data_IF_068714409229
#
_entry.id   IF_068714409229
#
_cell.length_a   1.000
_cell.length_b   1.000
_cell.length_c   1.000
_cell.angle_alpha   90.00
_cell.angle_beta   90.00
_cell.angle_gamma   90.00
#
_symmetry.space_group_name_H-M   'P 1'
#
loop_
_entity.id
_entity.type
_entity.pdbx_description
1 polymer ?
2 polymer ?
#
# COMPACT_ATOMS: atom_id res chain seq x y z
N UNK A 1 -7.72 -48.93 23.45
CA UNK A 1 -6.53 -48.11 23.08
C UNK A 1 -6.91 -46.90 22.22
N UNK A 2 -8.22 -46.69 22.06
CA UNK A 2 -8.72 -45.57 21.27
C UNK A 2 -8.04 -44.26 21.69
N UNK A 3 -7.55 -44.23 22.93
CA UNK A 3 -6.84 -43.06 23.44
C UNK A 3 -5.67 -42.83 22.50
N UNK A 4 -4.88 -43.87 22.29
CA UNK A 4 -3.75 -43.80 21.39
C UNK A 4 -4.20 -43.40 19.97
N UNK A 5 -5.24 -44.06 19.46
CA UNK A 5 -5.74 -43.74 18.12
C UNK A 5 -6.13 -42.27 18.11
N UNK A 6 -6.91 -41.91 19.12
CA UNK A 6 -7.38 -40.55 19.28
C UNK A 6 -6.25 -39.54 19.44
N UNK A 7 -5.21 -39.92 20.18
CA UNK A 7 -4.08 -39.04 20.38
C UNK A 7 -3.46 -38.77 19.02
N UNK A 8 -3.20 -39.85 18.28
CA UNK A 8 -2.62 -39.71 16.96
C UNK A 8 -3.53 -38.85 16.08
N UNK A 9 -4.83 -39.15 16.07
CA UNK A 9 -5.76 -38.36 15.27
C UNK A 9 -5.63 -36.89 15.65
N UNK A 10 -5.68 -36.64 16.95
CA UNK A 10 -5.53 -35.29 17.47
C UNK A 10 -4.25 -34.63 16.93
N UNK A 11 -3.13 -35.33 17.02
CA UNK A 11 -1.88 -34.76 16.54
C UNK A 11 -1.99 -34.40 15.05
N UNK A 12 -2.46 -35.34 14.24
CA UNK A 12 -2.59 -35.11 12.81
C UNK A 12 -3.45 -33.89 12.47
N UNK A 13 -4.57 -33.76 13.18
CA UNK A 13 -5.49 -32.65 12.98
C UNK A 13 -4.77 -31.32 13.20
N UNK A 14 -3.99 -31.23 14.28
CA UNK A 14 -3.26 -30.01 14.57
C UNK A 14 -2.33 -29.70 13.41
N UNK A 15 -1.65 -30.74 12.92
CA UNK A 15 -0.73 -30.60 11.80
C UNK A 15 -1.44 -30.07 10.55
N UNK A 16 -2.56 -30.69 10.21
CA UNK A 16 -3.31 -30.27 9.05
C UNK A 16 -3.69 -28.81 9.18
N UNK A 17 -4.00 -28.37 10.40
CA UNK A 17 -4.36 -26.98 10.62
C UNK A 17 -3.17 -26.09 10.28
N UNK A 18 -2.02 -26.44 10.83
CA UNK A 18 -0.81 -25.68 10.57
C UNK A 18 -0.59 -25.64 9.07
N UNK A 19 -0.67 -26.80 8.45
CA UNK A 19 -0.47 -26.88 7.01
C UNK A 19 -1.37 -25.91 6.25
N UNK A 20 -2.64 -25.82 6.64
CA UNK A 20 -3.56 -24.91 5.97
C UNK A 20 -3.15 -23.47 6.11
N UNK A 21 -2.63 -23.11 7.27
CA UNK A 21 -2.18 -21.74 7.46
C UNK A 21 -0.94 -21.56 6.59
N UNK A 22 -0.01 -22.50 6.70
CA UNK A 22 1.20 -22.44 5.90
C UNK A 22 0.84 -22.20 4.44
N UNK A 23 -0.07 -23.02 3.91
CA UNK A 23 -0.49 -22.90 2.52
C UNK A 23 -1.06 -21.52 2.19
N UNK A 24 -2.04 -21.09 2.97
CA UNK A 24 -2.65 -19.79 2.73
C UNK A 24 -1.58 -18.70 2.74
N UNK A 25 -0.69 -18.76 3.72
CA UNK A 25 0.34 -17.76 3.81
C UNK A 25 1.16 -17.69 2.54
N UNK A 26 1.29 -18.82 1.85
CA UNK A 26 2.06 -18.85 0.62
C UNK A 26 1.30 -18.25 -0.54
N UNK A 27 -0.02 -18.42 -0.55
CA UNK A 27 -0.83 -17.87 -1.62
C UNK A 27 -0.58 -16.38 -1.60
N UNK A 28 -0.56 -15.85 -0.38
CA UNK A 28 -0.34 -14.43 -0.16
C UNK A 28 1.04 -14.06 -0.69
N UNK A 29 2.04 -14.79 -0.22
CA UNK A 29 3.42 -14.60 -0.62
C UNK A 29 3.53 -14.63 -2.16
N UNK A 30 2.91 -15.62 -2.79
CA UNK A 30 2.94 -15.70 -4.25
C UNK A 30 2.38 -14.41 -4.84
N UNK A 31 1.23 -13.98 -4.33
CA UNK A 31 0.57 -12.76 -4.81
C UNK A 31 1.50 -11.55 -4.79
N UNK A 32 2.08 -11.29 -3.63
CA UNK A 32 3.01 -10.19 -3.47
C UNK A 32 4.14 -10.33 -4.49
N UNK A 33 4.73 -11.51 -4.48
CA UNK A 33 5.83 -11.83 -5.37
C UNK A 33 5.44 -11.65 -6.83
N UNK A 34 4.24 -12.11 -7.17
CA UNK A 34 3.76 -12.01 -8.53
C UNK A 34 3.49 -10.58 -8.97
N UNK A 35 3.50 -9.64 -8.03
CA UNK A 35 3.23 -8.26 -8.38
C UNK A 35 4.30 -7.28 -7.99
N UNK A 36 5.49 -7.79 -7.72
CA UNK A 36 6.62 -6.94 -7.34
C UNK A 36 7.14 -6.14 -8.55
N UNK A 37 7.60 -4.92 -8.29
CA UNK A 37 8.14 -4.06 -9.33
C UNK A 37 9.46 -3.49 -8.83
N UNK A 38 10.50 -3.50 -9.65
CA UNK A 38 11.79 -3.01 -9.18
C UNK A 38 12.35 -1.78 -9.86
N UNK A 39 11.51 -1.07 -10.61
CA UNK A 39 11.96 0.13 -11.30
C UNK A 39 11.47 1.39 -10.62
N UNK A 40 10.99 1.26 -9.38
CA UNK A 40 10.52 2.41 -8.64
C UNK A 40 9.13 2.91 -9.00
N UNK A 41 8.38 2.10 -9.75
CA UNK A 41 7.04 2.46 -10.15
C UNK A 41 6.07 1.40 -9.69
N UNK A 42 4.93 1.84 -9.17
CA UNK A 42 3.91 0.92 -8.71
C UNK A 42 2.59 1.19 -9.38
N UNK A 43 1.90 0.12 -9.76
CA UNK A 43 0.56 0.22 -10.33
C UNK A 43 -0.23 -0.67 -9.38
N UNK A 44 -1.09 -0.05 -8.58
CA UNK A 44 -1.90 -0.75 -7.58
C UNK A 44 -3.35 -0.81 -8.03
N UNK A 45 -3.85 -2.03 -8.15
CA UNK A 45 -5.22 -2.26 -8.61
C UNK A 45 -6.14 -2.61 -7.46
N UNK A 46 -7.12 -1.75 -7.21
CA UNK A 46 -8.06 -1.97 -6.14
C UNK A 46 -9.41 -2.33 -6.70
N UNK A 47 -9.81 -3.57 -6.43
CA UNK A 47 -11.07 -4.12 -6.90
C UNK A 47 -12.14 -3.95 -5.83
N UNK A 48 -13.41 -4.03 -6.21
CA UNK A 48 -14.53 -3.91 -5.27
C UNK A 48 -14.67 -2.54 -4.62
N UNK A 49 -14.38 -1.48 -5.37
CA UNK A 49 -14.46 -0.13 -4.83
C UNK A 49 -15.68 0.16 -3.95
N UNK A 50 -16.86 -0.17 -4.46
CA UNK A 50 -18.10 0.07 -3.72
C UNK A 50 -18.09 -0.58 -2.34
N UNK A 51 -17.95 -1.91 -2.31
CA UNK A 51 -17.93 -2.64 -1.05
C UNK A 51 -16.86 -2.13 -0.09
N UNK A 52 -15.66 -1.95 -0.63
CA UNK A 52 -14.54 -1.48 0.15
C UNK A 52 -14.79 -0.09 0.71
N UNK A 53 -15.25 0.82 -0.15
CA UNK A 53 -15.54 2.18 0.28
C UNK A 53 -16.49 2.14 1.47
N UNK A 54 -17.48 1.26 1.38
CA UNK A 54 -18.44 1.12 2.46
C UNK A 54 -17.78 0.65 3.74
N UNK A 55 -16.84 -0.28 3.62
CA UNK A 55 -16.13 -0.79 4.79
C UNK A 55 -15.33 0.33 5.42
N UNK A 56 -15.02 1.34 4.61
CA UNK A 56 -14.27 2.49 5.09
C UNK A 56 -15.20 3.30 5.98
N UNK A 57 -16.30 3.75 5.40
CA UNK A 57 -17.30 4.53 6.12
C UNK A 57 -17.63 3.85 7.44
N UNK A 58 -18.04 2.60 7.35
CA UNK A 58 -18.39 1.83 8.53
C UNK A 58 -17.23 1.76 9.49
N UNK A 59 -16.02 1.72 8.95
CA UNK A 59 -14.87 1.65 9.82
C UNK A 59 -14.39 0.23 10.06
N UNK A 60 -14.67 -0.68 9.13
CA UNK A 60 -14.20 -2.06 9.28
C UNK A 60 -12.78 -2.03 8.73
N UNK A 61 -12.59 -1.20 7.71
CA UNK A 61 -11.29 -1.06 7.07
C UNK A 61 -11.11 0.38 6.61
N UNK A 62 -10.49 1.19 7.46
CA UNK A 62 -10.24 2.60 7.17
C UNK A 62 -9.26 2.82 6.04
N UNK A 63 -8.30 1.91 5.87
CA UNK A 63 -7.33 2.07 4.80
C UNK A 63 -6.87 0.75 4.20
N UNK A 64 -6.16 0.87 3.08
CA UNK A 64 -5.66 -0.28 2.35
C UNK A 64 -4.26 0.04 1.92
N UNK A 65 -3.37 -0.94 1.95
CA UNK A 65 -2.02 -0.68 1.49
C UNK A 65 -1.65 -1.66 0.40
N UNK A 66 -0.87 -1.19 -0.56
CA UNK A 66 -0.42 -1.98 -1.69
C UNK A 66 0.62 -3.02 -1.33
N UNK A 67 0.93 -3.87 -2.29
CA UNK A 67 1.97 -4.85 -2.08
C UNK A 67 3.23 -3.98 -2.13
N UNK A 68 4.37 -4.48 -1.65
CA UNK A 68 5.56 -3.63 -1.70
C UNK A 68 6.15 -3.51 -3.12
N UNK A 69 6.84 -2.41 -3.39
CA UNK A 69 7.51 -2.21 -4.67
C UNK A 69 8.88 -1.62 -4.35
N UNK A 70 9.82 -1.73 -5.28
CA UNK A 70 11.18 -1.27 -5.02
C UNK A 70 11.78 -0.33 -6.04
N UNK A 71 12.83 0.38 -5.64
CA UNK A 71 13.54 1.29 -6.53
C UNK A 71 14.55 0.46 -7.32
N UNK A 72 14.82 -0.74 -6.83
CA UNK A 72 15.75 -1.62 -7.51
C UNK A 72 15.77 -2.97 -6.83
N UNK A 73 16.45 -3.93 -7.43
CA UNK A 73 16.54 -5.26 -6.85
C UNK A 73 16.95 -5.21 -5.38
N UNK A 74 17.90 -4.33 -5.04
CA UNK A 74 18.33 -4.25 -3.65
C UNK A 74 18.21 -2.84 -3.06
N UNK A 75 17.20 -2.10 -3.52
CA UNK A 75 17.01 -0.74 -3.04
C UNK A 75 15.93 -0.56 -2.00
N UNK A 76 15.41 0.66 -1.92
CA UNK A 76 14.36 0.98 -0.96
C UNK A 76 13.10 0.15 -1.17
N UNK A 77 12.48 -0.25 -0.06
CA UNK A 77 11.22 -1.00 -0.09
C UNK A 77 10.11 -0.01 0.25
N UNK A 78 9.08 0.07 -0.58
CA UNK A 78 8.02 1.02 -0.33
C UNK A 78 6.66 0.44 -0.67
N UNK A 79 5.61 1.16 -0.29
CA UNK A 79 4.24 0.75 -0.61
C UNK A 79 3.30 1.94 -0.47
N UNK A 80 2.07 1.76 -0.91
CA UNK A 80 1.11 2.84 -0.84
C UNK A 80 -0.02 2.54 0.14
N UNK A 81 -0.57 3.60 0.71
CA UNK A 81 -1.68 3.50 1.63
C UNK A 81 -2.75 4.42 1.11
N UNK A 82 -3.97 3.91 1.05
CA UNK A 82 -5.10 4.70 0.59
C UNK A 82 -6.24 4.62 1.61
N UNK A 83 -7.04 5.68 1.66
CA UNK A 83 -8.20 5.75 2.53
C UNK A 83 -9.35 6.08 1.61
N UNK A 84 -10.23 5.11 1.40
CA UNK A 84 -11.36 5.29 0.51
C UNK A 84 -12.35 6.32 1.00
N UNK A 85 -12.42 6.50 2.32
CA UNK A 85 -13.35 7.47 2.87
C UNK A 85 -12.62 8.65 3.47
N UNK A 86 -11.33 8.77 3.16
CA UNK A 86 -10.57 9.90 3.65
C UNK A 86 -10.01 9.87 5.05
N UNK A 87 -8.91 10.61 5.19
CA UNK A 87 -8.18 10.72 6.43
C UNK A 87 -7.86 12.19 6.66
N UNK A 88 -7.62 12.53 7.93
CA UNK A 88 -7.29 13.90 8.29
C UNK A 88 -8.30 14.94 7.84
N UNK A 89 -7.79 16.04 7.31
CA UNK A 89 -8.64 17.11 6.84
C UNK A 89 -9.58 16.68 5.71
N UNK A 90 -9.35 15.48 5.16
CA UNK A 90 -10.18 14.98 4.08
C UNK A 90 -11.09 13.82 4.42
N UNK A 91 -11.12 13.44 5.70
CA UNK A 91 -11.97 12.34 6.11
C UNK A 91 -13.43 12.62 5.78
N UNK A 92 -14.08 11.63 5.16
CA UNK A 92 -15.48 11.74 4.80
C UNK A 92 -15.74 12.56 3.56
N UNK A 93 -14.72 13.22 3.04
CA UNK A 93 -14.93 14.06 1.88
C UNK A 93 -13.99 13.75 0.73
N UNK A 94 -12.86 13.14 1.05
CA UNK A 94 -11.88 12.82 0.02
C UNK A 94 -11.39 11.40 0.10
N UNK A 95 -10.55 11.06 -0.88
CA UNK A 95 -9.89 9.78 -0.92
C UNK A 95 -8.51 10.30 -0.54
N UNK A 96 -7.89 9.70 0.47
CA UNK A 96 -6.56 10.13 0.89
C UNK A 96 -5.59 9.11 0.32
N UNK A 97 -4.43 9.58 -0.11
CA UNK A 97 -3.45 8.70 -0.71
C UNK A 97 -2.06 9.04 -0.18
N UNK A 98 -1.39 8.04 0.39
CA UNK A 98 -0.06 8.26 0.96
C UNK A 98 1.04 7.32 0.49
N UNK A 99 2.28 7.78 0.65
CA UNK A 99 3.46 7.02 0.28
C UNK A 99 4.03 6.42 1.58
N UNK A 100 4.63 5.24 1.49
CA UNK A 100 5.17 4.61 2.68
C UNK A 100 6.54 3.97 2.52
N UNK A 101 7.46 4.32 3.42
CA UNK A 101 8.77 3.71 3.38
C UNK A 101 8.66 2.53 4.32
N UNK A 102 9.13 1.38 3.86
CA UNK A 102 9.11 0.16 4.66
C UNK A 102 10.54 -0.21 5.00
N UNK A 103 10.70 -1.10 5.97
CA UNK A 103 12.04 -1.53 6.35
C UNK A 103 12.52 -2.50 5.29
N UNK A 104 13.58 -2.12 4.60
CA UNK A 104 14.12 -2.97 3.56
C UNK A 104 15.33 -3.76 4.04
N UNK A 105 15.53 -4.92 3.44
CA UNK A 105 16.65 -5.76 3.79
C UNK A 105 18.00 -5.08 3.61
N UNK A 106 18.07 -4.09 2.73
CA UNK A 106 19.33 -3.41 2.46
C UNK A 106 19.42 -1.96 2.93
N UNK A 107 18.54 -1.57 3.85
CA UNK A 107 18.53 -0.20 4.37
C UNK A 107 19.92 0.25 4.80
N UNK A 108 20.66 -0.65 5.44
CA UNK A 108 22.00 -0.33 5.89
C UNK A 108 22.90 0.21 4.78
N UNK A 109 22.59 -0.12 3.53
CA UNK A 109 23.42 0.35 2.42
C UNK A 109 22.84 1.56 1.73
N UNK A 110 21.54 1.79 1.92
CA UNK A 110 20.88 2.92 1.29
C UNK A 110 21.06 4.25 2.01
N UNK A 111 21.00 5.35 1.26
CA UNK A 111 21.14 6.71 1.80
C UNK A 111 19.91 7.10 2.63
N UNK A 112 20.12 7.88 3.68
CA UNK A 112 19.03 8.35 4.53
C UNK A 112 19.30 9.79 4.94
N UNK A 113 18.24 10.59 5.11
CA UNK A 113 16.84 10.16 4.93
C UNK A 113 16.53 9.90 3.46
N UNK A 114 15.33 9.40 3.20
CA UNK A 114 14.89 9.14 1.83
C UNK A 114 14.62 10.50 1.20
N UNK A 115 15.22 10.75 0.04
CA UNK A 115 15.06 12.04 -0.62
C UNK A 115 14.57 11.96 -2.07
N UNK A 116 14.16 10.77 -2.49
CA UNK A 116 13.67 10.55 -3.84
C UNK A 116 12.31 11.22 -4.05
N UNK A 117 12.11 11.80 -5.22
CA UNK A 117 10.84 12.46 -5.51
C UNK A 117 9.72 11.44 -5.75
N UNK A 118 8.60 11.64 -5.08
CA UNK A 118 7.49 10.72 -5.21
C UNK A 118 6.31 11.36 -5.93
N UNK A 119 5.67 10.59 -6.80
CA UNK A 119 4.54 11.09 -7.54
C UNK A 119 3.34 10.20 -7.33
N UNK A 120 2.38 10.72 -6.59
CA UNK A 120 1.16 9.99 -6.30
C UNK A 120 0.16 10.29 -7.39
N UNK A 121 -0.64 9.31 -7.77
CA UNK A 121 -1.64 9.54 -8.79
C UNK A 121 -2.71 8.47 -8.93
N UNK A 122 -3.91 8.91 -9.29
CA UNK A 122 -5.05 8.03 -9.51
C UNK A 122 -5.30 8.03 -11.01
N UNK A 123 -5.29 6.85 -11.61
CA UNK A 123 -5.48 6.75 -13.05
C UNK A 123 -6.91 6.95 -13.51
N UNK A 124 -7.05 7.58 -14.67
CA UNK A 124 -8.34 7.78 -15.30
C UNK A 124 -8.53 6.68 -16.35
N UNK A 125 -9.46 5.77 -16.08
CA UNK A 125 -9.74 4.68 -17.00
C UNK A 125 -10.57 5.22 -18.18
N UNK A 126 -10.81 6.53 -18.16
CA UNK A 126 -11.58 7.16 -19.21
C UNK A 126 -10.79 7.29 -20.49
N UNK A 127 -11.50 7.44 -21.60
CA UNK A 127 -10.86 7.55 -22.90
C UNK A 127 -9.89 8.74 -23.01
N UNK A 128 -10.12 9.78 -22.22
CA UNK A 128 -9.25 10.96 -22.27
C UNK A 128 -7.97 10.75 -21.48
N UNK A 129 -8.03 9.80 -20.55
CA UNK A 129 -6.89 9.47 -19.71
C UNK A 129 -6.27 10.67 -19.00
N UNK A 130 -7.13 11.47 -18.38
CA UNK A 130 -6.68 12.63 -17.63
C UNK A 130 -6.47 12.16 -16.18
N UNK A 131 -5.34 11.49 -15.97
CA UNK A 131 -5.00 10.96 -14.66
C UNK A 131 -4.75 12.06 -13.66
N UNK A 132 -5.16 11.82 -12.42
CA UNK A 132 -4.96 12.79 -11.36
C UNK A 132 -3.68 12.39 -10.65
N UNK A 133 -2.85 13.37 -10.32
CA UNK A 133 -1.60 13.06 -9.65
C UNK A 133 -0.95 14.24 -8.98
N UNK A 134 0.04 13.97 -8.15
CA UNK A 134 0.76 15.00 -7.44
C UNK A 134 2.14 14.51 -7.08
N UNK A 135 3.13 15.38 -7.18
CA UNK A 135 4.49 15.02 -6.85
C UNK A 135 4.98 15.90 -5.73
N UNK A 136 6.03 15.44 -5.06
CA UNK A 136 6.62 16.19 -3.97
C UNK A 136 7.98 15.62 -3.67
N UNK A 137 8.86 16.43 -3.10
CA UNK A 137 10.19 15.95 -2.74
C UNK A 137 10.21 15.83 -1.22
N UNK A 138 10.46 14.61 -0.71
CA UNK A 138 10.51 14.32 0.73
C UNK A 138 11.10 15.43 1.58
N UNK A 139 10.46 15.70 2.71
CA UNK A 139 10.93 16.71 3.64
C UNK A 139 11.98 16.03 4.51
N UNK A 140 13.26 16.34 4.26
CA UNK A 140 14.40 15.76 5.00
C UNK A 140 14.29 15.72 6.52
N UNK A 141 13.29 16.39 7.09
CA UNK A 141 13.12 16.39 8.53
C UNK A 141 11.95 15.55 9.00
N UNK A 142 11.23 14.96 8.06
CA UNK A 142 10.08 14.13 8.42
C UNK A 142 10.47 12.71 8.82
N UNK A 143 9.96 12.28 9.97
CA UNK A 143 10.23 10.94 10.47
C UNK A 143 9.64 9.87 9.54
N UNK A 144 9.11 10.31 8.41
CA UNK A 144 8.52 9.40 7.45
C UNK A 144 9.56 8.92 6.45
N UNK A 145 10.64 9.68 6.32
CA UNK A 145 11.72 9.34 5.40
C UNK A 145 12.98 9.02 6.17
N UNK A 146 12.79 8.69 7.44
CA UNK A 146 13.89 8.33 8.32
C UNK A 146 14.23 6.87 8.08
N UNK A 147 15.44 6.45 8.47
CA UNK A 147 15.80 5.05 8.29
C UNK A 147 14.85 4.25 9.16
N UNK A 148 14.06 3.37 8.54
CA UNK A 148 13.09 2.52 9.23
C UNK A 148 13.61 1.80 10.46
N UNK A 149 12.72 1.62 11.43
CA UNK A 149 13.04 0.89 12.65
C UNK A 149 11.95 -0.18 12.75
N UNK A 150 10.71 0.21 12.47
CA UNK A 150 9.61 -0.74 12.50
C UNK A 150 9.38 -1.24 11.09
N UNK A 151 8.41 -2.13 10.90
CA UNK A 151 8.14 -2.65 9.57
C UNK A 151 7.91 -1.53 8.55
N UNK A 152 7.25 -0.46 8.96
CA UNK A 152 7.01 0.65 8.04
C UNK A 152 6.91 1.99 8.76
N UNK A 153 7.47 3.02 8.14
CA UNK A 153 7.46 4.38 8.68
C UNK A 153 6.08 5.01 8.63
N UNK A 154 5.97 6.23 9.17
CA UNK A 154 4.71 6.95 9.15
C UNK A 154 4.49 7.44 7.72
N UNK A 155 3.34 7.08 7.15
CA UNK A 155 3.02 7.45 5.78
C UNK A 155 2.88 8.95 5.59
N UNK A 156 3.21 9.43 4.40
CA UNK A 156 3.10 10.83 4.05
C UNK A 156 2.44 10.93 2.69
N UNK A 157 1.59 11.94 2.52
CA UNK A 157 0.90 12.10 1.25
C UNK A 157 -0.12 13.22 1.27
N UNK A 158 -1.23 13.03 0.56
CA UNK A 158 -2.25 14.06 0.48
C UNK A 158 -3.60 13.59 1.01
N UNK A 159 -3.98 14.07 2.20
CA UNK A 159 -5.25 13.72 2.83
C UNK A 159 -6.39 14.14 1.90
N UNK A 160 -6.14 15.19 1.13
CA UNK A 160 -7.14 15.69 0.20
C UNK A 160 -6.72 15.48 -1.25
N UNK A 161 -6.41 14.24 -1.62
CA UNK A 161 -6.00 13.97 -2.98
C UNK A 161 -7.10 14.32 -3.98
N UNK A 162 -8.30 13.80 -3.75
CA UNK A 162 -9.44 14.09 -4.61
C UNK A 162 -10.71 14.07 -3.81
N UNK A 163 -11.65 14.93 -4.19
CA UNK A 163 -12.93 14.98 -3.52
C UNK A 163 -13.62 13.67 -3.88
N UNK A 164 -14.31 13.07 -2.92
CA UNK A 164 -15.01 11.81 -3.19
C UNK A 164 -16.03 12.00 -4.30
N UNK A 165 -16.62 13.19 -4.36
CA UNK A 165 -17.61 13.52 -5.39
C UNK A 165 -16.92 13.46 -6.75
N UNK A 166 -15.88 14.26 -6.92
CA UNK A 166 -15.14 14.27 -8.18
C UNK A 166 -14.85 12.85 -8.63
N UNK A 167 -14.21 12.10 -7.73
CA UNK A 167 -13.86 10.72 -7.98
C UNK A 167 -15.04 9.93 -8.57
N UNK A 168 -15.98 9.58 -7.70
CA UNK A 168 -17.15 8.79 -8.07
C UNK A 168 -17.95 9.31 -9.26
N UNK A 169 -17.83 10.60 -9.56
CA UNK A 169 -18.56 11.16 -10.69
C UNK A 169 -17.70 11.31 -11.94
N UNK A 170 -16.45 10.87 -11.85
CA UNK A 170 -15.54 10.94 -12.98
C UNK A 170 -15.40 9.57 -13.61
N UNK A 171 -14.47 9.44 -14.56
CA UNK A 171 -14.26 8.15 -15.22
C UNK A 171 -13.01 7.46 -14.72
N UNK A 172 -12.75 7.61 -13.42
CA UNK A 172 -11.60 7.00 -12.78
C UNK A 172 -12.00 5.61 -12.33
N UNK A 173 -13.23 5.47 -11.86
CA UNK A 173 -13.71 4.17 -11.44
C UNK A 173 -14.32 3.52 -12.66
N UNK A 174 -14.04 2.23 -12.84
CA UNK A 174 -14.60 1.48 -13.94
C UNK A 174 -14.62 0.03 -13.52
N UNK A 175 -15.78 -0.60 -13.69
CA UNK A 175 -15.96 -1.98 -13.29
C UNK A 175 -15.66 -2.19 -11.82
N UNK A 176 -16.12 -1.24 -11.01
CA UNK A 176 -15.96 -1.29 -9.56
C UNK A 176 -14.51 -1.46 -9.16
N UNK A 177 -13.62 -0.81 -9.90
CA UNK A 177 -12.21 -0.92 -9.61
C UNK A 177 -11.47 0.36 -10.00
N UNK A 178 -10.43 0.70 -9.23
CA UNK A 178 -9.64 1.88 -9.53
C UNK A 178 -8.19 1.49 -9.55
N UNK A 179 -7.37 2.35 -10.12
CA UNK A 179 -5.94 2.08 -10.22
C UNK A 179 -5.11 3.23 -9.69
N UNK A 180 -4.30 2.93 -8.69
CA UNK A 180 -3.44 3.93 -8.12
C UNK A 180 -2.05 3.68 -8.65
N UNK A 181 -1.36 4.76 -8.97
CA UNK A 181 -0.02 4.63 -9.49
C UNK A 181 0.93 5.53 -8.71
N UNK A 182 2.09 4.99 -8.37
CA UNK A 182 3.08 5.77 -7.65
C UNK A 182 4.35 5.76 -8.47
N UNK A 183 5.06 6.87 -8.48
CA UNK A 183 6.30 6.94 -9.23
C UNK A 183 7.39 7.57 -8.39
N UNK A 184 8.38 6.76 -8.05
CA UNK A 184 9.52 7.20 -7.26
C UNK A 184 10.68 7.41 -8.22
N UNK A 185 11.30 8.58 -8.16
CA UNK A 185 12.43 8.88 -9.03
C UNK A 185 13.65 8.07 -8.61
N UNK A 186 14.27 7.38 -9.55
CA UNK A 186 15.44 6.58 -9.22
C UNK A 186 16.71 7.15 -9.84
N UNK A 187 16.55 8.10 -10.76
CA UNK A 187 17.70 8.72 -11.41
C UNK A 187 18.66 9.28 -10.36
N UNK A 188 18.10 10.07 -9.45
CA UNK A 188 18.86 10.70 -8.37
C UNK A 188 19.95 9.75 -7.88
N UNK A 189 19.56 8.51 -7.61
CA UNK A 189 20.48 7.49 -7.13
C UNK A 189 21.65 7.36 -8.09
N UNK A 190 22.88 7.67 -7.62
CA UNK A 190 24.10 7.59 -8.44
C UNK A 190 24.22 6.28 -9.23
N UNK A 191 24.48 5.18 -8.52
CA UNK A 191 24.61 3.85 -9.12
C UNK A 191 24.40 2.79 -8.04
N UNK A 192 23.28 2.88 -7.30
CA UNK A 192 22.98 1.91 -6.24
C UNK A 192 22.82 0.47 -6.74
N UNK B 1 4.13 20.33 -2.53
CA UNK B 1 5.39 19.53 -2.66
C UNK B 1 5.90 19.04 -1.31
N UNK B 2 5.16 19.32 -0.24
CA UNK B 2 5.54 18.89 1.10
C UNK B 2 4.60 17.79 1.57
N UNK B 3 5.15 16.61 1.88
CA UNK B 3 4.35 15.47 2.35
C UNK B 3 3.57 15.82 3.62
N UNK B 4 2.34 15.34 3.71
CA UNK B 4 1.51 15.60 4.88
C UNK B 4 1.31 14.29 5.64
N UNK B 5 1.81 14.21 6.88
CA UNK B 5 1.67 13.00 7.71
C UNK B 5 0.23 12.47 7.76
N UNK B 6 0.09 11.15 7.71
CA UNK B 6 -1.23 10.51 7.75
C UNK B 6 -1.54 10.01 9.15
N UNK B 7 -2.83 9.97 9.48
CA UNK B 7 -3.26 9.50 10.79
C UNK B 7 -3.29 7.98 10.77
N UNK B 8 -2.44 7.34 11.57
CA UNK B 8 -2.42 5.88 11.61
C UNK B 8 -3.69 5.36 12.27
N UNK B 9 -4.82 5.70 11.67
CA UNK B 9 -6.13 5.31 12.17
C UNK B 9 -6.25 3.80 12.44
N UNK B 10 -5.57 2.99 11.62
CA UNK B 10 -5.64 1.55 11.79
C UNK B 10 -6.55 0.93 10.74
N UNK B 11 -7.37 -0.04 11.15
CA UNK B 11 -8.29 -0.72 10.25
C UNK B 11 -7.70 -0.81 8.85
N UNK B 12 -6.47 -1.30 8.77
CA UNK B 12 -5.78 -1.44 7.50
C UNK B 12 -5.96 -2.84 6.93
N UNK B 13 -5.69 -3.00 5.64
CA UNK B 13 -5.82 -4.30 5.00
C UNK B 13 -5.07 -4.35 3.67
N UNK B 14 -4.22 -5.37 3.52
CA UNK B 14 -3.44 -5.55 2.30
C UNK B 14 -4.41 -5.96 1.21
N UNK B 15 -4.42 -5.22 0.11
CA UNK B 15 -5.31 -5.55 -0.99
C UNK B 15 -4.66 -5.39 -2.35
N UNK B 16 -4.32 -6.52 -2.95
CA UNK B 16 -3.71 -6.58 -4.27
C UNK B 16 -4.04 -7.96 -4.83
N UNK B 17 -4.41 -8.00 -6.10
CA UNK B 17 -4.78 -9.25 -6.75
C UNK B 17 -5.40 -8.94 -8.10
#
# INVERSE_FOLDING_TARGET
>A
NTGLLESQLSRHDQMLSVHDIRLADMDLRFQVLETASYNGVLIWKIRDYKRRKQEAVMGKTLSLYSQPFYTGYFGYKMCARVYLNGDGMGKGTHLSLFFVIMRGEYDALLPWPFKQKVTLMLMDQGSSRRHLGDAFKPDPNSSSFKKPTGEMNIASGCPVFVAQTVLENGTYIKDDTIFIKVIVDTSDLPDP
>B
SVPVPATELGSTELVTTKTAGPEQ
#
